data_IF_898792762531
#
_entry.id   IF_898792762531
#
_cell.length_a   1.000
_cell.length_b   1.000
_cell.length_c   1.000
_cell.angle_alpha   90.00
_cell.angle_beta   90.00
_cell.angle_gamma   90.00
#
_symmetry.space_group_name_H-M   'P 1'
#
loop_
_entity.id
_entity.type
_entity.pdbx_description
1 polymer ?
#
# COMPACT_ATOMS: atom_id res chain seq x y z
N UNK A 1 9.16 8.34 -6.92
CA UNK A 1 7.99 7.61 -7.16
C UNK A 1 7.73 6.12 -6.51
N UNK A 2 8.30 5.22 -6.77
CA UNK A 2 8.36 4.12 -6.22
C UNK A 2 8.01 3.83 -4.39
N UNK A 3 9.04 4.95 -4.20
CA UNK A 3 8.67 4.51 -2.52
C UNK A 3 6.98 4.97 -2.34
N UNK A 4 6.69 6.03 -3.08
CA UNK A 4 5.32 6.85 -2.56
C UNK A 4 4.29 5.33 -3.26
N UNK A 5 4.35 4.85 -4.19
CA UNK A 5 3.31 3.97 -4.65
C UNK A 5 3.19 2.62 -3.80
N UNK A 6 4.72 2.39 -3.09
CA UNK A 6 4.54 1.30 -2.02
C UNK A 6 3.97 2.14 -0.96
N UNK A 7 4.23 3.10 -0.55
CA UNK A 7 3.48 3.47 1.10
C UNK A 7 1.78 3.86 0.42
N UNK A 8 1.61 4.10 -0.58
CA UNK A 8 -0.29 4.70 -1.13
C UNK A 8 -0.58 2.90 -1.18
N UNK A 9 -0.31 1.77 -1.45
CA UNK A 9 -0.66 0.72 -1.49
C UNK A 9 -1.02 0.08 -0.09
N UNK A 10 -0.37 0.51 0.80
CA UNK A 10 -0.27 0.60 1.90
C UNK A 10 -1.42 1.18 3.07
N UNK A 11 -1.22 2.47 2.74
CA UNK A 11 -2.06 3.67 3.06
C UNK A 11 -3.49 3.59 2.80
N UNK A 12 -4.05 2.73 1.65
CA UNK A 12 -5.21 3.37 0.97
C UNK A 12 -5.92 2.24 0.43
N UNK A 13 -4.91 1.27 -0.09
CA UNK A 13 -5.24 -0.18 -0.51
C UNK A 13 -5.06 -1.18 0.81
N UNK A 14 -4.84 -0.91 1.63
CA UNK A 14 -4.49 -1.99 3.00
C UNK A 14 -3.49 -3.08 2.50
N UNK A 15 -2.80 -2.93 1.48
CA UNK A 15 -1.89 -4.10 1.18
C UNK A 15 -0.59 -4.83 2.26
N UNK A 16 -0.54 -5.99 2.63
CA UNK A 16 1.04 -6.13 3.29
C UNK A 16 1.64 -6.52 2.40
N UNK A 17 3.22 -6.05 3.03
CA UNK A 17 4.34 -6.24 2.64
C UNK A 17 4.28 -7.40 1.68
N UNK A 18 3.99 -8.84 2.06
CA UNK A 18 4.19 -10.10 1.16
C UNK A 18 3.07 -9.52 -0.12
N UNK A 19 2.11 -8.97 -0.54
CA UNK A 19 1.42 -8.69 -1.32
C UNK A 19 2.37 -7.72 -2.28
N UNK A 20 2.68 -6.84 -1.58
CA UNK A 20 3.42 -5.56 -2.32
C UNK A 20 4.73 -6.55 -2.79
N UNK A 21 5.57 -7.10 -2.46
CA UNK A 21 6.35 -7.88 -2.96
C UNK A 21 6.16 -9.21 -3.87
N UNK A 22 4.71 -9.62 -3.90
CA UNK A 22 4.20 -10.59 -5.08
C UNK A 22 3.80 -9.93 -6.14
N UNK A 23 3.66 -8.77 -6.34
CA UNK A 23 2.90 -8.22 -7.23
C UNK A 23 4.21 -7.80 -8.47
N UNK A 24 3.04 -8.50 -9.94
CA UNK A 24 4.05 -8.55 -10.95
C UNK A 24 3.64 -7.56 -12.18
N UNK A 25 4.06 -7.24 -13.31
CA UNK A 25 3.39 -6.13 -13.83
C UNK A 25 1.73 -6.84 -14.21
N UNK A 26 1.61 -8.04 -14.53
CA UNK A 26 0.20 -8.68 -15.30
C UNK A 26 -0.74 -8.53 -13.86
N UNK A 27 -0.04 -7.69 -12.56
CA UNK A 27 -1.11 -7.82 -11.63
C UNK A 27 -2.40 -6.47 -11.69
N UNK A 28 -1.56 -5.51 -12.62
CA UNK A 28 -1.71 -3.62 -12.98
C UNK A 28 -2.32 -3.77 -14.43
N UNK A 29 -3.95 -4.01 -14.53
CA UNK A 29 -4.34 -3.62 -15.32
C UNK A 29 -4.96 -2.06 -15.86
N UNK A 30 -4.55 -1.41 -16.68
CA UNK A 30 -5.63 -0.17 -17.00
C UNK A 30 -7.02 -0.35 -17.03
N UNK A 31 -7.59 0.53 -16.78
CA UNK A 31 -9.07 0.47 -16.53
C UNK A 31 -8.88 1.00 -18.29
N UNK A 32 -9.57 0.42 -19.05
CA UNK A 32 -10.52 1.25 -19.71
C UNK A 32 -11.87 1.81 -20.00
N UNK A 33 -11.68 2.81 -19.36
CA UNK A 33 -12.49 3.94 -19.01
C UNK A 33 -13.31 4.05 -20.61
N UNK A 34 -14.88 3.58 -21.22
CA UNK A 34 -15.23 3.90 -22.07
C UNK A 34 -15.06 5.27 -23.24
N UNK A 35 -14.58 5.27 -23.94
CA UNK A 35 -14.29 6.19 -25.03
C UNK A 35 -15.23 7.55 -24.51
N UNK A 36 -15.27 8.85 -24.58
CA UNK A 36 -16.12 9.91 -24.57
C UNK A 36 -15.82 11.09 -23.14
N UNK A 37 -14.55 11.11 -23.04
CA UNK A 37 -14.49 12.81 -22.41
C UNK A 37 -13.53 13.40 -22.94
N UNK A 38 -13.55 14.78 -23.33
CA UNK A 38 -12.42 15.32 -24.32
C UNK A 38 -12.09 15.98 -23.43
N UNK A 39 -11.17 15.72 -22.38
CA UNK A 39 -10.71 16.11 -20.93
C UNK A 39 -9.96 15.02 -20.35
N UNK A 40 -8.34 15.37 -20.29
CA UNK A 40 -7.38 14.12 -20.25
C UNK A 40 -8.27 13.35 -18.49
N UNK A 41 -8.13 12.12 -19.63
CA UNK A 41 -8.63 11.15 -18.04
C UNK A 41 -7.56 10.77 -17.21
N UNK A 42 -7.69 11.14 -15.72
CA UNK A 42 -6.70 10.45 -15.23
C UNK A 42 -6.94 9.35 -15.49
N UNK A 43 -5.53 8.50 -15.04
CA UNK A 43 -5.26 6.82 -15.11
C UNK A 43 -5.81 6.19 -14.25
N UNK A 44 -6.86 5.47 -14.75
CA UNK A 44 -7.48 4.38 -13.58
C UNK A 44 -6.83 3.10 -13.96
N UNK A 45 -6.40 2.30 -12.70
CA UNK A 45 -5.89 0.62 -12.61
C UNK A 45 -7.09 -0.73 -11.82
N UNK A 46 -7.04 -1.03 -12.69
CA UNK A 46 -7.47 -2.79 -11.37
C UNK A 46 -6.47 -3.31 -11.03
N UNK A 47 -6.19 -3.81 -10.03
CA UNK A 47 -5.04 -4.34 -9.23
C UNK A 47 -5.96 -5.91 -8.72
N UNK A 48 -4.67 -6.63 -9.47
CA UNK A 48 -5.38 -8.19 -8.91
C UNK A 48 -4.11 -8.58 -7.91
N UNK A 49 -4.71 -8.64 -6.17
CA UNK A 49 -3.72 -9.39 -5.63
C UNK A 49 -4.11 -10.89 -5.50
N UNK A 50 -3.02 -11.45 -5.11
CA UNK A 50 -3.05 -13.30 -4.71
C UNK A 50 -2.17 -13.42 -3.44
N UNK A 51 -3.11 -13.90 -2.32
CA UNK A 51 -2.58 -14.22 -1.72
C UNK A 51 -1.53 -15.15 -1.47
N UNK A 52 -0.10 -14.76 -0.67
CA UNK A 52 0.44 -16.01 -1.07
C UNK A 52 0.42 -17.27 -0.30
N UNK A 53 0.83 -18.55 -0.98
CA UNK A 53 0.28 -20.29 -0.70
C UNK A 53 -0.78 -20.56 -1.68
N UNK A 54 -1.22 -19.72 -2.45
CA UNK A 54 -2.38 -20.05 -3.88
C UNK A 54 -3.74 -20.25 -3.04
N UNK A 55 -4.72 -19.58 -3.70
CA UNK A 55 -6.18 -19.72 -3.49
C UNK A 55 -7.07 -18.78 -3.18
N UNK A 56 -6.85 -17.35 -3.19
CA UNK A 56 -7.55 -16.37 -3.26
C UNK A 56 -6.95 -15.17 -3.75
N UNK A 57 -7.69 -14.90 -4.51
CA UNK A 57 -7.12 -13.64 -5.70
C UNK A 57 -8.53 -12.77 -5.39
N UNK A 58 -7.93 -11.58 -5.11
CA UNK A 58 -8.93 -10.46 -5.13
C UNK A 58 -8.36 -9.15 -6.09
N UNK A 59 -9.73 -8.60 -7.02
CA UNK A 59 -9.30 -7.76 -7.45
C UNK A 59 -9.81 -5.84 -6.71
N UNK A 60 -8.72 -5.03 -6.70
CA UNK A 60 -9.05 -3.63 -6.37
C UNK A 60 -8.96 -2.79 -7.18
N UNK A 61 -10.48 -2.06 -7.63
CA UNK A 61 -9.99 -0.70 -7.98
C UNK A 61 -9.28 -0.15 -7.14
N UNK A 62 -8.43 0.71 -7.75
CA UNK A 62 -7.30 1.91 -7.30
C UNK A 62 -7.98 3.08 -7.15
N UNK A 63 -7.81 3.56 -6.75
CA UNK A 63 -8.31 4.97 -6.31
C UNK A 63 -7.10 6.15 -6.92
N UNK A 64 -7.91 7.27 -7.45
CA UNK A 64 -7.15 7.89 -8.37
C UNK A 64 -5.65 8.69 -7.98
N UNK A 65 -5.44 8.43 -6.70
CA UNK A 65 -4.20 8.65 -6.22
C UNK A 65 -3.26 7.68 -6.26
N UNK A 66 -3.69 6.32 -5.94
CA UNK A 66 -2.84 5.28 -6.16
C UNK A 66 -2.39 5.15 -7.53
N UNK A 67 -3.30 5.36 -8.59
CA UNK A 67 -3.43 5.15 -9.78
C UNK A 67 -2.23 6.34 -10.88
N UNK A 68 -2.71 7.32 -10.12
CA UNK A 68 -1.96 8.12 -10.55
C UNK A 68 -0.30 7.76 -10.16
N UNK A 69 -0.16 7.54 -8.91
CA UNK A 69 1.15 6.90 -8.46
C UNK A 69 1.61 5.67 -8.90
N UNK A 70 0.53 4.67 -9.47
CA UNK A 70 0.85 3.40 -10.30
C UNK A 70 1.61 4.00 -11.60
N UNK A 71 0.99 4.92 -12.32
CA UNK A 71 1.18 5.44 -13.86
C UNK A 71 2.97 6.23 -13.65
N UNK A 72 2.88 7.21 -12.99
CA UNK A 72 4.25 7.57 -12.47
C UNK A 72 5.29 7.10 -12.47
N UNK A 73 4.62 5.92 -11.96
CA UNK A 73 5.89 4.68 -11.58
C UNK A 73 6.38 3.79 -13.01
N UNK A 74 5.36 3.14 -13.21
CA UNK A 74 5.51 2.87 -14.40
C UNK A 74 6.14 3.47 -15.72
N UNK A 75 6.10 5.34 -15.71
CA UNK A 75 7.01 5.59 -17.09
C UNK A 75 8.40 5.86 -16.71
N UNK A 76 8.95 5.49 -15.30
CA UNK A 76 10.00 5.81 -15.24
C UNK A 76 10.61 4.24 -14.53
N UNK A 77 9.79 3.61 -14.43
CA UNK A 77 10.77 2.13 -13.93
C UNK A 77 11.38 1.29 -15.09
N UNK A 78 10.76 1.29 -16.29
CA UNK A 78 12.04 0.70 -17.82
C UNK A 78 13.11 0.97 -17.61
N UNK A 79 13.49 2.30 -16.72
CA UNK A 79 15.25 2.96 -16.88
C UNK A 79 15.95 1.86 -16.51
N UNK A 80 16.80 1.27 -16.92
CA UNK A 80 17.94 0.50 -16.83
C UNK A 80 17.36 -1.11 -16.28
N UNK A 81 16.23 -1.43 -16.14
CA UNK A 81 15.73 -2.90 -16.78
C UNK A 81 15.69 -3.39 -17.64
N UNK A 82 15.68 -4.76 -18.09
CA UNK A 82 15.46 -5.50 -19.28
C UNK A 82 14.11 -5.56 -19.68
N UNK A 83 13.60 -5.98 -21.06
CA UNK A 83 12.31 -5.90 -21.58
C UNK A 83 11.41 -6.28 -20.68
N UNK A 84 10.16 -5.76 -20.35
CA UNK A 84 9.16 -5.75 -19.68
C UNK A 84 8.24 -6.73 -19.97
N UNK A 85 8.89 -8.20 -19.20
CA UNK A 85 7.47 -9.57 -19.50
C UNK A 85 6.79 -9.08 -18.10
N UNK A 86 5.35 -10.00 -18.18
CA UNK A 86 4.59 -9.49 -17.44
C UNK A 86 4.47 -10.28 -16.16
N UNK A 87 5.27 -10.93 -16.26
CA UNK A 87 5.81 -11.96 -15.01
C UNK A 87 6.59 -10.87 -14.05
N UNK A 88 7.16 -9.91 -14.59
CA UNK A 88 8.65 -8.62 -13.48
C UNK A 88 7.74 -8.44 -12.76
N UNK A 89 8.68 -7.89 -11.56
CA UNK A 89 8.18 -7.50 -10.21
C UNK A 89 7.87 -6.23 -10.87
N UNK A 90 6.61 -5.81 -9.90
CA UNK A 90 6.15 -4.44 -9.94
C UNK A 90 6.58 -3.55 -9.19
N UNK A 91 7.30 -3.90 -7.92
CA UNK A 91 7.98 -3.10 -7.13
C UNK A 91 9.46 -3.52 -7.04
N UNK A 92 10.48 -3.15 -7.65
CA UNK A 92 11.56 -4.04 -7.58
C UNK A 92 12.59 -2.83 -6.86
N UNK A 93 13.64 -3.38 -5.91
CA UNK A 93 14.36 -2.83 -5.35
C UNK A 93 15.95 -2.46 -5.39
N UNK A 94 17.00 -1.84 -4.92
CA UNK A 94 17.80 -1.04 -5.97
C UNK A 94 18.98 -1.63 -6.79
N UNK A 95 18.93 -3.39 -6.58
CA UNK A 95 19.15 -4.49 -7.26
C UNK A 95 18.39 -4.39 -8.53
N UNK A 96 18.78 -4.31 -9.65
CA UNK A 96 17.74 -4.16 -11.17
C UNK A 96 16.90 -5.86 -11.07
N UNK A 97 16.09 -5.35 -11.61
CA UNK A 97 15.22 -6.50 -11.59
C UNK A 97 14.76 -7.71 -10.42
N UNK A 98 15.16 -7.51 -9.26
CA UNK A 98 14.76 -8.27 -7.67
C UNK A 98 13.49 -7.48 -7.28
N UNK A 99 12.93 -8.08 -6.80
CA UNK A 99 11.69 -7.17 -6.07
C UNK A 99 12.40 -6.83 -4.75
N UNK A 100 11.73 -5.76 -4.42
CA UNK A 100 12.03 -5.28 -2.99
C UNK A 100 12.19 -5.78 -1.87
N UNK A 101 13.08 -6.18 -1.15
CA UNK A 101 13.14 -6.66 -0.14
C UNK A 101 12.32 -6.68 0.79
N UNK A 102 11.76 -7.28 1.91
CA UNK A 102 10.92 -6.92 3.45
C UNK A 102 11.05 -6.02 3.75
N UNK A 103 12.76 -5.86 4.48
CA UNK A 103 13.46 -4.48 5.28
C UNK A 103 13.57 -3.35 4.52
N UNK A 104 13.42 -3.45 3.06
CA UNK A 104 13.22 -1.79 2.49
C UNK A 104 11.93 -1.65 2.44
N UNK A 105 10.93 -2.19 2.56
CA UNK A 105 9.66 -1.35 2.64
C UNK A 105 9.45 -1.30 3.91
N UNK A 106 10.09 -1.52 4.87
CA UNK A 106 10.00 -1.49 5.92
C UNK A 106 11.22 -0.43 6.72
N UNK A 107 11.47 0.14 6.00
CA UNK A 107 12.96 0.95 6.24
C UNK A 107 11.77 2.25 5.26
N UNK A 108 11.51 1.95 4.44
CA UNK A 108 10.65 3.26 3.52
C UNK A 108 8.97 3.46 4.28
N UNK A 109 8.81 2.69 5.39
CA UNK A 109 7.41 2.82 6.09
C UNK A 109 8.05 3.74 7.54
N UNK A 110 8.62 3.26 8.03
CA UNK A 110 9.22 3.66 9.43
C UNK A 110 10.09 5.18 9.17
N UNK A 111 10.61 5.55 7.83
CA UNK A 111 11.47 6.97 7.40
C UNK A 111 9.96 8.25 6.88
N UNK A 112 9.01 7.24 6.45
CA UNK A 112 8.05 8.38 6.64
C UNK A 112 7.20 8.02 7.28
N UNK A 113 7.09 7.55 8.47
CA UNK A 113 6.11 7.83 10.05
C UNK A 113 7.40 8.89 10.87
N UNK A 114 8.13 8.46 10.98
CA UNK A 114 9.02 9.79 11.41
C UNK A 114 8.90 10.69 10.98
N UNK A 115 9.01 11.39 9.67
CA UNK A 115 8.87 12.22 9.11
C UNK A 115 7.13 12.97 9.19
N UNK A 116 5.76 12.02 9.79
CA UNK A 116 4.68 12.98 9.95
C UNK A 116 4.67 12.99 11.15
N UNK A 117 5.73 12.46 12.10
CA UNK A 117 5.58 12.37 13.33
C UNK A 117 6.32 13.74 13.60
N UNK A 118 7.15 14.52 13.15
CA UNK A 118 8.82 15.14 13.48
C UNK A 118 7.74 16.41 13.21
N UNK A 119 6.62 16.76 11.67
CA UNK A 119 5.68 17.53 11.40
C UNK A 119 4.51 17.81 12.32
N UNK A 120 4.55 16.77 13.43
CA UNK A 120 3.70 16.99 13.86
C UNK A 120 3.64 17.15 15.45
N UNK A 121 5.53 17.62 15.29
CA UNK A 121 5.93 18.03 16.77
C UNK A 121 6.04 16.69 17.61
N UNK A 122 5.64 15.94 17.35
CA UNK A 122 5.84 14.70 18.40
C UNK A 122 6.85 14.21 17.97
N UNK A 123 7.98 14.25 17.61
CA UNK A 123 9.15 13.52 17.10
C UNK A 123 9.97 14.79 17.16
N UNK A 124 11.50 14.54 17.59
CA UNK A 124 12.54 15.70 17.07
C UNK A 124 12.89 15.52 15.58
N UNK A 125 12.92 16.47 14.90
CA UNK A 125 13.64 16.71 13.27
C UNK A 125 14.82 15.53 13.27
N UNK A 126 14.33 14.72 13.06
CA UNK A 126 15.50 13.55 12.31
C UNK A 126 17.05 13.98 12.17
N UNK A 127 17.88 14.52 12.44
CA UNK A 127 19.14 15.11 11.72
C UNK A 127 19.47 14.14 10.66
N UNK A 128 19.94 15.15 9.73
CA UNK A 128 20.62 14.01 8.50
C UNK A 128 21.74 12.68 8.81
N UNK A 129 21.43 11.91 8.63
CA UNK A 129 22.30 9.99 9.00
C UNK A 129 22.01 9.53 10.69
N UNK A 130 20.99 10.37 11.47
CA UNK A 130 20.89 9.77 12.36
C UNK A 130 20.00 8.61 12.21
N UNK A 131 20.45 7.26 13.04
CA UNK A 131 19.40 6.08 12.80
C UNK A 131 18.34 6.41 13.95
N UNK A 132 16.88 6.35 13.84
CA UNK A 132 15.95 6.84 14.61
C UNK A 132 16.02 5.35 15.68
N UNK A 133 15.99 5.76 16.61
CA UNK A 133 16.05 5.55 17.97
C UNK A 133 14.94 4.02 17.83
N UNK A 134 15.49 3.28 18.09
CA UNK A 134 15.06 1.79 17.35
C UNK A 134 13.74 1.79 18.59
N UNK A 135 13.55 2.10 19.98
CA UNK A 135 12.58 2.04 20.51
C UNK A 135 11.20 2.76 20.51
N UNK A 136 11.01 3.79 19.79
CA UNK A 136 9.87 4.55 19.64
C UNK A 136 9.13 4.03 18.37
N UNK A 137 9.61 3.03 17.13
CA UNK A 137 9.68 3.34 16.03
C UNK A 137 9.00 1.64 15.48
N UNK A 138 9.87 0.46 16.95
CA UNK A 138 10.50 -0.36 16.41
C UNK A 138 9.12 -1.00 16.54
N UNK A 139 7.78 -0.65 16.99
CA UNK A 139 6.21 -1.37 16.52
C UNK A 139 5.46 -0.30 15.55
N UNK A 140 6.24 0.62 14.97
CA UNK A 140 5.46 1.23 13.94
C UNK A 140 5.99 1.00 12.33
N UNK A 141 5.19 0.16 11.64
CA UNK A 141 5.56 -0.38 10.20
C UNK A 141 4.70 -0.31 9.13
N UNK A 142 4.43 -1.18 8.12
CA UNK A 142 3.95 -1.50 6.99
C UNK A 142 2.51 -1.84 7.68
N UNK A 143 2.06 -2.94 8.68
CA UNK A 143 0.96 -2.80 9.73
C UNK A 143 0.62 -1.55 10.26
N UNK A 144 1.05 -0.93 10.86
CA UNK A 144 0.59 0.48 11.08
C UNK A 144 -0.15 1.45 10.24
N UNK A 145 0.26 1.44 9.01
CA UNK A 145 -0.17 2.01 7.80
C UNK A 145 -1.16 1.53 7.52
N UNK A 146 -0.82 0.24 7.11
CA UNK A 146 -2.45 -0.78 6.75
C UNK A 146 -3.30 -0.57 7.84
N UNK A 147 -3.44 -0.85 9.22
CA UNK A 147 -4.08 -0.77 10.52
C UNK A 147 -4.98 0.50 10.01
N UNK A 148 -4.29 1.64 10.02
CA UNK A 148 -4.72 3.02 9.91
C UNK A 148 -5.58 2.95 8.65
N UNK A 149 -5.30 2.73 7.60
CA UNK A 149 -6.68 2.28 6.18
C UNK A 149 -7.83 1.75 7.33
N UNK A 150 -7.60 0.70 7.41
CA UNK A 150 -8.78 -0.41 8.10
C UNK A 150 -9.16 0.49 9.09
N UNK A 151 -8.89 1.01 9.79
CA UNK A 151 -9.65 1.73 10.80
C UNK A 151 -10.36 2.99 10.31
N UNK A 152 -9.71 4.02 9.18
CA UNK A 152 -10.41 4.61 8.54
C UNK A 152 -11.86 4.63 7.76
N UNK A 153 -12.04 3.17 7.17
CA UNK A 153 -12.85 2.31 6.64
C UNK A 153 -13.96 2.45 7.64
N UNK A 154 -13.48 1.91 8.81
CA UNK A 154 -14.86 1.88 9.57
C UNK A 154 -15.17 3.10 10.31
N UNK A 155 -14.24 3.96 10.74
CA UNK A 155 -14.88 4.86 10.97
C UNK A 155 -15.84 5.78 9.24
N UNK A 156 -15.36 5.55 8.75
CA UNK A 156 -16.30 6.42 7.22
C UNK A 156 -17.76 5.27 7.35
N UNK A 157 -17.67 4.40 7.58
CA UNK A 157 -19.16 3.95 7.87
C UNK A 157 -19.25 2.17 6.76
N UNK A 158 -17.86 2.02 5.71
CA UNK A 158 -17.99 0.99 5.08
C UNK A 158 -18.40 0.09 5.62
N UNK A 159 -19.20 -0.89 5.04
CA UNK A 159 -19.56 -2.23 4.90
C UNK A 159 -18.93 -3.17 5.76
N UNK A 160 -18.82 -3.74 6.54
CA UNK A 160 -17.87 -4.92 7.19
C UNK A 160 -17.30 -5.82 5.94
N UNK A 161 -18.29 -6.32 5.11
CA UNK A 161 -18.15 -7.15 4.27
C UNK A 161 -17.16 -6.68 3.41
N UNK A 162 -17.11 -5.45 2.47
CA UNK A 162 -16.66 -4.36 1.58
C UNK A 162 -15.47 -4.50 2.21
N UNK A 163 -14.80 -4.27 3.44
CA UNK A 163 -13.51 -4.29 4.24
C UNK A 163 -12.66 -5.12 4.14
N UNK A 164 -13.95 -6.98 4.37
CA UNK A 164 -12.81 -8.02 4.17
C UNK A 164 -12.80 -8.34 3.09
N UNK A 165 -13.20 -7.89 1.54
CA UNK A 165 -13.03 -8.22 0.33
C UNK A 165 -11.74 -7.31 -0.13
N UNK A 166 -11.84 -5.95 0.74
CA UNK A 166 -10.54 -5.13 -0.01
C UNK A 166 -9.48 -5.58 0.57
N UNK A 167 -9.56 -6.32 1.88
CA UNK A 167 -8.27 -6.80 2.72
C UNK A 167 -8.04 -7.90 2.53
N UNK A 168 -9.02 -9.00 1.47
CA UNK A 168 -8.95 -10.38 1.57
C UNK A 168 -8.55 -11.45 2.77
N UNK A 169 -9.31 -11.09 4.07
CA UNK A 169 -9.65 -11.53 4.95
C UNK A 169 -10.48 -12.72 4.96
N UNK A 170 -10.77 -14.00 5.06
CA UNK A 170 -11.62 -15.11 5.31
C UNK A 170 -12.34 -15.35 6.39
N UNK A 171 -11.72 -15.07 7.15
CA UNK A 171 -12.75 -14.94 8.53
C UNK A 171 -13.09 -13.75 8.47
N UNK A 172 -14.50 -13.58 9.04
CA UNK A 172 -15.13 -12.44 9.70
C UNK A 172 -15.46 -12.01 10.23
N UNK A 173 -14.61 -13.07 11.58
CA UNK A 173 -14.23 -12.76 13.34
C UNK A 173 -13.47 -11.73 13.05
N UNK A 174 -12.48 -11.88 12.34
CA UNK A 174 -11.06 -11.10 12.89
C UNK A 174 -11.17 -9.18 12.64
N UNK A 175 -12.56 -9.06 11.30
CA UNK A 175 -12.91 -7.98 11.30
C UNK A 175 -13.74 -7.34 11.93
N UNK A 176 -14.85 -8.38 12.54
CA UNK A 176 -15.46 -7.77 13.50
C UNK A 176 -15.26 -7.58 14.95
N UNK A 177 -13.91 -8.40 15.66
CA UNK A 177 -13.46 -7.96 16.51
C UNK A 177 -12.77 -6.26 16.65
N UNK A 178 -12.17 -6.20 15.37
CA UNK A 178 -11.58 -4.93 14.65
C UNK A 178 -12.37 -3.84 15.26
N UNK A 179 -13.93 -4.12 14.36
CA UNK A 179 -14.63 -3.27 14.30
C UNK A 179 -15.29 -2.88 15.69
N UNK A 180 -15.47 -3.57 16.43
CA UNK A 180 -15.66 -3.67 17.77
C UNK A 180 -14.49 -2.85 18.65
N UNK A 181 -13.46 -2.87 18.61
CA UNK A 181 -12.56 -2.42 19.07
C UNK A 181 -12.35 -0.61 19.00
N UNK A 182 -12.96 -0.32 17.68
CA UNK A 182 -12.76 0.89 17.40
C UNK A 182 -14.06 1.61 17.83
N UNK A 183 -15.47 1.10 17.23
CA UNK A 183 -16.65 1.34 17.75
C UNK A 183 -16.71 1.57 19.32
N UNK A 184 -15.59 0.45 20.23
CA UNK A 184 -15.91 0.72 22.01
C UNK A 184 -15.30 2.20 21.98
N UNK A 185 -16.15 3.38 21.99
CA UNK A 185 -15.39 4.63 22.56
C UNK A 185 -14.17 4.14 23.89
N UNK A 186 -13.08 4.61 23.43
CA UNK A 186 -12.33 4.54 24.63
C UNK A 186 -12.45 5.81 25.55
N UNK A 187 -12.63 5.47 26.70
CA UNK A 187 -12.86 6.39 27.48
C UNK A 187 -11.81 7.35 27.82
N UNK A 188 -12.11 8.58 27.53
CA UNK A 188 -11.11 9.36 27.36
C UNK A 188 -11.36 9.77 28.83
#
# INVERSE_FOLDING_TARGET
RRNRLALLLMMRAALTVREIIGLTLDCAEPCVDSVESTGGSDPGYMLRVRKAGGGHERALQLDPEISRALHAWLEVRPVGLSPLHPGSRLIVGDRIGRSIAPNGLYNICQAHLARCLAEKGLLAEPAPHTILDPGLLAHMGPNTLRNTCIAGWFNAGVPLQEIQRRCGFKDASIMSRLGAHLHSAFPL
#
